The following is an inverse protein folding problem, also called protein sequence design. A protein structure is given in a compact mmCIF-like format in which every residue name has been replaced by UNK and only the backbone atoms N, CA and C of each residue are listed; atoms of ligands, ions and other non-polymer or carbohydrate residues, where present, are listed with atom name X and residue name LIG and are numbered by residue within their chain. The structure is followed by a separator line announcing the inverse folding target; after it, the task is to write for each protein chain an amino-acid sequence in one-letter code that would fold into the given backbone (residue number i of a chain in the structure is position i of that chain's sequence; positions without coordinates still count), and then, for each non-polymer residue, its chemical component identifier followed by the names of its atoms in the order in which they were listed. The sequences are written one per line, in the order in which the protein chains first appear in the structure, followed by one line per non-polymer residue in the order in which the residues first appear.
data_IF_210411779851
#
_entry.id   IF_210411779851
#
_cell.length_a   1.000
_cell.length_b   1.000
_cell.length_c   1.000
_cell.angle_alpha   90.00
_cell.angle_beta   90.00
_cell.angle_gamma   90.00
#
_symmetry.space_group_name_H-M   'P 1'
#
loop_
_entity.id
_entity.type
_entity.pdbx_description
1 polymer ?
#
# COMPACT_ATOMS: atom_id res chain seq x y z
N UNK A 1 10.05 -11.77 -9.32
CA UNK A 1 10.46 -10.22 -9.05
C UNK A 1 12.21 -10.51 -8.57
N UNK A 2 12.45 -9.46 -9.48
CA UNK A 2 14.01 -9.72 -9.54
C UNK A 2 14.19 -8.32 -8.56
N UNK A 3 13.86 -7.71 -7.30
CA UNK A 3 14.30 -7.00 -6.55
C UNK A 3 14.60 -8.04 -4.81
N UNK A 4 15.92 -7.25 -4.82
CA UNK A 4 16.26 -8.30 -3.45
C UNK A 4 15.26 -7.74 -2.26
N UNK A 5 14.56 -8.11 -1.20
CA UNK A 5 13.86 -7.75 0.03
C UNK A 5 12.85 -7.08 -0.57
N UNK A 6 12.14 -7.26 -1.57
CA UNK A 6 11.21 -7.03 -2.35
C UNK A 6 10.03 -7.64 -0.63
N UNK A 7 8.66 -6.41 -0.55
CA UNK A 7 7.94 -6.47 0.88
C UNK A 7 8.30 -6.63 2.04
N UNK A 8 10.07 -6.51 2.34
CA UNK A 8 10.70 -6.64 3.80
C UNK A 8 11.14 -4.92 4.12
N UNK A 9 11.61 -4.15 3.05
CA UNK A 9 12.30 -3.24 3.08
C UNK A 9 10.73 -2.14 3.23
N UNK A 10 10.56 -0.90 4.32
CA UNK A 10 9.64 -0.26 3.84
C UNK A 10 10.16 0.99 3.27
N UNK A 11 8.77 1.56 2.95
CA UNK A 11 8.43 2.69 2.56
C UNK A 11 8.74 4.29 3.31
N UNK A 12 8.72 5.46 2.61
CA UNK A 12 8.35 6.26 3.35
C UNK A 12 7.13 6.62 3.95
N UNK A 13 6.43 6.69 5.08
CA UNK A 13 5.04 6.66 6.05
C UNK A 13 4.47 7.64 5.53
N UNK A 14 4.72 9.17 5.03
CA UNK A 14 3.95 9.98 4.58
C UNK A 14 3.63 9.59 3.25
N UNK A 15 4.19 9.41 2.45
CA UNK A 15 4.24 8.57 0.76
C UNK A 15 3.09 7.32 1.12
N UNK A 16 3.05 6.66 1.76
CA UNK A 16 2.42 5.48 2.01
C UNK A 16 1.15 5.71 1.84
N UNK A 17 1.19 6.87 3.07
CA UNK A 17 -0.16 7.34 3.63
C UNK A 17 -1.06 7.98 2.23
N UNK A 18 -0.31 8.95 1.85
CA UNK A 18 -0.82 9.45 1.14
C UNK A 18 -1.53 8.68 -0.37
N UNK A 19 -0.44 7.53 -0.65
CA UNK A 19 -1.05 6.05 -2.09
C UNK A 19 -2.05 5.89 -1.61
N UNK A 20 -2.12 5.08 -0.23
CA UNK A 20 -3.43 4.90 0.59
C UNK A 20 -4.87 5.65 0.07
N UNK A 21 -4.85 6.87 0.67
CA UNK A 21 -5.88 8.09 0.67
C UNK A 21 -6.02 8.17 -0.93
N UNK A 22 -5.12 8.18 -1.88
CA UNK A 22 -5.15 8.35 -3.27
C UNK A 22 -6.28 6.87 -3.59
N UNK A 23 -5.62 5.45 -3.23
CA UNK A 23 -6.69 4.55 -3.82
C UNK A 23 -7.98 4.37 -3.34
N UNK A 24 -7.79 4.56 -1.99
CA UNK A 24 -9.49 4.97 -1.25
C UNK A 24 -10.22 6.02 -1.92
N UNK A 25 -9.53 6.58 -2.01
CA UNK A 25 -10.71 7.84 -2.94
C UNK A 25 -11.55 7.34 -4.27
N UNK A 26 -10.12 6.92 -5.06
CA UNK A 26 -10.13 6.53 -6.32
C UNK A 26 -10.13 5.83 -7.20
N UNK A 27 -9.69 4.01 -7.00
CA UNK A 27 -8.21 3.03 -7.10
C UNK A 27 -8.27 3.31 -8.78
N UNK A 28 -8.94 3.39 -9.37
CA UNK A 28 -9.40 3.73 -10.54
C UNK A 28 -8.56 3.98 -11.52
N UNK A 29 -8.35 5.25 -11.02
CA UNK A 29 -7.53 6.45 -11.86
C UNK A 29 -6.31 6.73 -11.28
N UNK A 30 -5.83 5.88 -10.48
CA UNK A 30 -3.99 5.95 -9.74
C UNK A 30 -3.13 5.02 -10.76
N UNK A 31 -2.67 5.40 -11.19
CA UNK A 31 -1.47 4.92 -12.35
C UNK A 31 -0.30 5.20 -11.10
N UNK A 32 0.47 3.89 -11.27
CA UNK A 32 1.36 3.58 -10.44
C UNK A 32 2.59 3.50 -11.10
N UNK A 33 3.82 4.36 -11.54
CA UNK A 33 4.41 4.62 -12.91
C UNK A 33 5.75 4.49 -11.78
N UNK A 34 6.79 3.86 -12.48
CA UNK A 34 8.39 3.96 -11.98
C UNK A 34 9.68 4.79 -11.74
N UNK A 35 8.89 6.44 -12.40
CA UNK A 35 9.24 7.61 -12.02
C UNK A 35 9.12 8.28 -10.82
N UNK A 36 7.23 7.79 -10.45
CA UNK A 36 6.64 8.44 -9.36
C UNK A 36 6.49 7.79 -7.97
N UNK A 37 6.90 6.47 -7.96
CA UNK A 37 6.22 5.72 -7.24
C UNK A 37 7.61 4.44 -6.98
N UNK A 38 8.15 4.35 -5.44
CA UNK A 38 9.47 3.96 -5.45
C UNK A 38 8.24 2.27 -5.01
N UNK A 39 9.00 1.48 -5.09
CA UNK A 39 8.52 0.06 -5.28
C UNK A 39 8.19 -0.15 -3.40
N UNK A 40 8.89 0.39 -2.68
CA UNK A 40 8.58 0.20 -1.35
C UNK A 40 7.49 0.69 -0.63
N UNK A 41 7.75 1.65 -1.32
CA UNK A 41 5.96 2.42 -1.21
C UNK A 41 4.51 1.71 -1.60
N UNK A 42 5.18 1.56 -2.29
CA UNK A 42 3.67 0.72 -3.24
C UNK A 42 3.79 -0.61 -2.75
N UNK A 43 4.73 -1.30 -1.99
CA UNK A 43 4.67 -2.62 -1.31
C UNK A 43 4.01 -2.33 0.37
N UNK A 44 4.60 -1.37 0.73
CA UNK A 44 3.91 -0.77 2.20
C UNK A 44 2.38 -0.42 1.97
N UNK A 45 1.58 0.00 0.69
CA UNK A 45 0.23 0.40 0.67
C UNK A 45 -0.11 -0.43 0.59
N UNK A 46 0.34 -1.74 0.12
CA UNK A 46 -0.64 -2.82 0.14
C UNK A 46 -0.58 -4.03 0.87
N UNK A 47 0.64 -3.40 2.00
CA UNK A 47 0.66 -4.33 2.97
C UNK A 47 -0.81 -3.95 4.43
N UNK A 48 -0.77 -2.46 4.45
CA UNK A 48 -1.04 -1.96 4.60
C UNK A 48 -3.08 -1.78 4.56
N UNK A 49 -3.09 -1.58 3.40
CA UNK A 49 -4.51 -1.89 2.89
C UNK A 49 -4.98 -3.16 3.23
N UNK A 50 -4.48 -4.32 3.09
CA UNK A 50 -4.69 -5.79 3.55
C UNK A 50 -4.60 -6.08 5.23
N UNK A 51 -3.93 -5.12 6.06
CA UNK A 51 -4.21 -5.14 7.53
C UNK A 51 -5.25 -4.81 8.07
N UNK A 52 -5.97 -3.39 7.43
CA UNK A 52 -7.16 -2.51 7.50
C UNK A 52 -8.29 -3.45 6.61
N UNK A 53 -8.11 -4.38 6.13
CA UNK A 53 -8.66 -5.09 5.69
C UNK A 53 -8.98 -6.48 6.96
N UNK A 54 -8.44 -6.59 7.36
CA UNK A 54 -7.86 -8.18 8.17
C UNK A 54 -8.76 -7.52 9.52
N UNK A 55 -8.08 -6.23 9.59
CA UNK A 55 -9.02 -6.15 10.93
C UNK A 55 -10.33 -5.65 10.94
N UNK A 56 -11.05 -4.94 9.65
CA UNK A 56 -12.12 -4.39 9.18
C UNK A 56 -13.04 -6.23 9.14
N UNK A 57 -12.49 -6.98 8.73
CA UNK A 57 -12.88 -8.78 8.59
C UNK A 57 -13.46 -8.91 9.91
N UNK A 58 -12.11 -8.88 10.99
CA UNK A 58 -12.06 -9.49 12.19
C UNK A 58 -13.17 -8.92 13.33
N UNK A 59 -13.05 -7.30 12.83
CA UNK A 59 -14.07 -6.86 14.03
C UNK A 59 -15.55 -7.08 13.75
N UNK A 60 -15.37 -7.95 12.50
CA UNK A 60 -17.21 -8.03 12.11
C UNK A 60 -17.29 -9.87 12.88
N UNK A 61 -16.53 -10.68 13.45
CA UNK A 61 -16.96 -11.58 14.04
C UNK A 61 -17.41 -11.92 15.44
N UNK A 62 -17.45 -10.46 16.38
CA UNK A 62 -18.27 -10.18 17.35
C UNK A 62 -19.57 -10.37 17.78
#
# INVERSE_FOLDING_TARGET
LCYEGIYQKNGDPARVAQLLQDFTKNARVVKLRAQDHRLQDVTDTLKSFLSHSEDALLAKEL
#
